data_IF_370813097288
#
_entry.id   IF_370813097288
#
_cell.length_a   1.000
_cell.length_b   1.000
_cell.length_c   1.000
_cell.angle_alpha   90.00
_cell.angle_beta   90.00
_cell.angle_gamma   90.00
#
_symmetry.space_group_name_H-M   'P 1'
#
loop_
_entity.id
_entity.type
_entity.pdbx_description
1 polymer ?
#
# COMPACT_ATOMS: atom_id res chain seq x y z
N UNK A 1 33.29 13.57 16.41
CA UNK A 1 32.99 14.02 14.72
C UNK A 1 31.64 12.83 14.85
N UNK A 2 30.75 13.11 15.05
CA UNK A 2 29.25 12.50 15.11
C UNK A 2 28.43 12.97 13.82
N UNK A 3 28.20 12.19 12.31
CA UNK A 3 27.98 12.67 11.58
C UNK A 3 26.66 12.74 11.80
N UNK A 4 25.94 13.76 11.71
CA UNK A 4 24.42 14.71 11.11
C UNK A 4 23.63 13.75 12.54
N UNK A 5 23.43 14.78 14.15
CA UNK A 5 22.33 14.08 14.88
C UNK A 5 20.76 14.11 14.17
N UNK A 6 20.02 12.81 14.57
CA UNK A 6 18.64 12.75 14.22
C UNK A 6 17.47 13.74 13.55
N UNK A 7 18.11 14.90 14.33
CA UNK A 7 17.62 16.08 14.28
C UNK A 7 17.71 16.83 12.39
N UNK A 8 19.18 16.16 12.18
CA UNK A 8 19.25 16.51 11.14
C UNK A 8 18.01 15.68 9.84
N UNK A 9 17.97 14.72 10.21
CA UNK A 9 16.98 13.68 9.17
C UNK A 9 16.07 14.15 9.04
N UNK A 10 15.34 14.67 10.33
CA UNK A 10 14.23 15.03 10.15
C UNK A 10 13.67 16.81 8.95
N UNK A 11 15.00 17.58 9.51
CA UNK A 11 14.93 18.78 8.49
C UNK A 11 15.26 17.89 7.09
N UNK A 12 15.66 17.18 6.64
CA UNK A 12 16.20 16.95 5.33
C UNK A 12 15.37 16.03 4.97
N UNK A 13 14.09 15.19 5.82
CA UNK A 13 12.52 14.69 5.34
C UNK A 13 11.74 15.97 4.90
N UNK A 14 11.71 16.94 5.94
CA UNK A 14 10.73 18.29 5.36
C UNK A 14 11.49 18.53 4.15
N UNK A 15 12.61 19.01 3.70
CA UNK A 15 13.21 19.51 2.35
C UNK A 15 12.69 18.86 1.09
N UNK A 16 13.04 17.58 1.27
CA UNK A 16 12.58 16.59 0.70
C UNK A 16 11.02 16.71 0.06
N UNK A 17 10.17 16.23 1.13
CA UNK A 17 8.65 16.33 0.86
C UNK A 17 8.38 17.34 0.32
N UNK A 18 8.94 18.94 0.58
CA UNK A 18 8.24 20.45 0.45
C UNK A 18 8.97 20.53 -1.23
N UNK A 19 10.11 19.60 -1.82
CA UNK A 19 10.58 19.66 -3.44
C UNK A 19 10.05 18.86 -3.81
N UNK A 20 9.76 17.45 -3.48
CA UNK A 20 9.68 16.51 -4.15
C UNK A 20 7.80 16.02 -3.85
N UNK A 21 7.33 16.56 -2.80
CA UNK A 21 5.62 16.71 -2.50
C UNK A 21 4.75 17.07 -3.48
N UNK A 22 5.37 17.88 -4.33
CA UNK A 22 4.27 18.37 -5.44
C UNK A 22 4.07 17.32 -6.67
N UNK A 23 2.42 17.23 -6.79
CA UNK A 23 1.61 16.75 -7.46
C UNK A 23 2.26 15.46 -8.30
N UNK A 24 2.44 14.08 -7.35
CA UNK A 24 1.80 12.85 -7.33
C UNK A 24 2.87 12.32 -8.21
N UNK A 25 4.31 12.19 -8.30
CA UNK A 25 5.32 11.46 -8.84
C UNK A 25 5.69 10.36 -7.80
N UNK A 26 6.10 10.80 -6.87
CA UNK A 26 5.82 9.71 -4.98
C UNK A 26 5.00 8.80 -4.78
N UNK A 27 4.01 9.36 -5.23
CA UNK A 27 2.56 8.44 -4.91
C UNK A 27 2.53 7.15 -5.91
N UNK A 28 2.90 7.28 -7.44
CA UNK A 28 3.26 6.11 -8.08
C UNK A 28 4.65 5.76 -7.80
N UNK A 29 5.21 6.25 -7.98
CA UNK A 29 6.80 5.18 -7.43
C UNK A 29 6.80 4.77 -6.07
N UNK A 30 5.87 5.25 -5.00
CA UNK A 30 5.71 4.35 -3.70
C UNK A 30 4.68 3.60 -3.87
N UNK A 31 4.03 3.51 -4.46
CA UNK A 31 2.94 2.71 -4.99
C UNK A 31 3.60 1.08 -5.59
N UNK A 32 4.43 1.49 -6.28
CA UNK A 32 5.41 0.27 -7.12
C UNK A 32 6.72 0.08 -6.48
N UNK A 33 7.45 0.51 -5.85
CA UNK A 33 7.47 0.34 -4.50
C UNK A 33 7.05 -0.53 -3.66
N UNK A 34 6.14 -0.07 -2.74
CA UNK A 34 5.27 -0.63 -2.04
C UNK A 34 4.63 -1.79 -2.41
N UNK A 35 4.33 -2.10 -4.22
CA UNK A 35 4.00 -3.30 -4.26
C UNK A 35 5.03 -4.57 -4.38
N UNK A 36 6.16 -4.26 -4.90
CA UNK A 36 7.13 -4.71 -4.84
C UNK A 36 8.01 -5.20 -3.41
N UNK A 37 7.99 -4.85 -2.63
CA UNK A 37 7.89 -4.76 -1.38
C UNK A 37 7.08 -5.78 -0.76
N UNK A 38 5.64 -5.39 -0.86
CA UNK A 38 4.58 -6.43 -0.48
C UNK A 38 4.82 -7.72 -0.80
N UNK A 39 5.28 -7.62 -2.42
CA UNK A 39 4.99 -9.42 -2.65
C UNK A 39 6.52 -9.67 -2.27
N UNK A 40 7.69 -9.03 -1.81
CA UNK A 40 8.93 -9.49 -1.36
C UNK A 40 8.24 -10.46 -0.04
N UNK A 41 8.09 -9.24 0.84
CA UNK A 41 7.12 -9.56 1.64
C UNK A 41 6.64 -11.14 2.15
N UNK A 42 5.56 -11.22 0.95
CA UNK A 42 4.77 -12.39 0.99
C UNK A 42 5.35 -12.98 0.72
N UNK A 43 6.89 -13.24 -0.29
CA UNK A 43 7.42 -14.61 -0.77
C UNK A 43 8.13 -14.90 0.55
N UNK A 44 9.48 -14.37 1.04
CA UNK A 44 9.54 -14.84 2.18
C UNK A 44 8.78 -14.91 3.65
N UNK A 45 7.23 -14.38 3.60
CA UNK A 45 6.71 -14.72 4.71
C UNK A 45 5.42 -16.18 4.51
N UNK A 46 5.48 -16.14 2.94
CA UNK A 46 5.10 -17.48 2.99
C UNK A 46 5.57 -18.65 3.12
N UNK A 47 6.73 -19.14 3.42
CA UNK A 47 7.60 -20.07 4.02
C UNK A 47 7.17 -19.98 4.92
N UNK A 48 6.35 -19.32 5.65
CA UNK A 48 5.97 -19.47 7.41
C UNK A 48 4.56 -19.11 7.75
N UNK A 49 3.49 -18.81 6.86
CA UNK A 49 2.55 -18.52 6.35
C UNK A 49 1.28 -18.72 6.18
N UNK A 50 1.44 -19.95 5.75
CA UNK A 50 0.62 -20.71 3.97
C UNK A 50 -0.53 -21.03 4.31
N UNK A 51 -0.94 -20.32 6.00
CA UNK A 51 -2.32 -20.67 6.68
C UNK A 51 -3.72 -19.37 6.42
N UNK A 52 -3.05 -18.04 6.20
CA UNK A 52 -3.66 -16.95 6.80
C UNK A 52 -4.64 -15.70 5.44
N UNK A 53 -4.30 -16.04 4.23
CA UNK A 53 -4.22 -14.93 3.36
C UNK A 53 -5.22 -15.43 2.35
N UNK A 54 -5.53 -16.75 1.87
CA UNK A 54 -7.15 -16.86 1.17
C UNK A 54 -8.36 -16.21 1.65
N UNK A 55 -8.67 -15.53 2.57
CA UNK A 55 -9.84 -15.28 3.48
C UNK A 55 -9.85 -13.49 2.80
N UNK A 56 -9.04 -12.68 2.59
CA UNK A 56 -9.79 -11.30 2.32
C UNK A 56 -9.92 -11.46 0.91
N UNK A 57 -8.96 -11.85 -0.41
CA UNK A 57 -9.66 -11.74 -1.55
C UNK A 57 -11.13 -12.03 -1.61
N UNK A 58 -11.59 -13.04 -1.35
CA UNK A 58 -13.13 -13.85 -1.58
C UNK A 58 -13.80 -12.92 -1.11
N UNK A 59 -13.80 -11.92 0.01
CA UNK A 59 -15.02 -11.39 0.69
C UNK A 59 -14.82 -9.95 0.26
N UNK A 60 -13.97 -9.59 -0.68
CA UNK A 60 -14.23 -8.05 -1.59
C UNK A 60 -14.86 -8.57 -3.23
N UNK A 61 -14.80 -9.36 -3.70
CA UNK A 61 -15.50 -9.63 -4.87
C UNK A 61 -16.73 -10.32 -4.89
N UNK A 62 -17.75 -10.89 -3.51
CA UNK A 62 -18.84 -10.56 -2.79
C UNK A 62 -19.58 -10.31 -2.80
N UNK A 63 -18.88 -8.80 -2.44
CA UNK A 63 -19.31 -7.95 -1.74
C UNK A 63 -19.89 -7.14 -2.51
N UNK A 64 -19.36 -6.96 -3.73
CA UNK A 64 -19.50 -5.47 -5.07
C UNK A 64 -20.78 -6.76 -5.78
N UNK A 65 -20.77 -7.96 -6.61
CA UNK A 65 -21.73 -8.84 -7.28
C UNK A 65 -23.21 -8.27 -6.30
N UNK A 66 -22.97 -8.47 -5.17
CA UNK A 66 -24.67 -8.35 -4.58
C UNK A 66 -25.30 -7.27 -4.46
N UNK A 67 -24.55 -6.29 -4.97
CA UNK A 67 -25.40 -4.69 -5.16
C UNK A 67 -26.26 -4.33 -6.51
N UNK A 68 -25.90 -4.92 -7.70
CA UNK A 68 -26.02 -5.10 -8.85
C UNK A 68 -27.62 -5.45 -9.04
N UNK A 69 -27.87 -7.00 -8.40
CA UNK A 69 -29.52 -7.36 -8.17
C UNK A 69 -30.61 -7.25 -7.86
N UNK A 70 -30.24 -6.17 -6.57
CA UNK A 70 -31.43 -5.81 -5.93
C UNK A 70 -32.05 -4.68 -6.87
N UNK A 71 -31.49 -4.15 -8.05
CA UNK A 71 -32.01 -2.70 -8.52
C UNK A 71 -32.61 -2.90 -9.91
N UNK A 72 -32.94 -4.23 -9.89
CA UNK A 72 -33.76 -4.75 -11.25
C UNK A 72 -35.02 -4.72 -11.50
N UNK A 73 -35.55 -5.37 -10.25
CA UNK A 73 -36.84 -5.65 -9.57
C UNK A 73 -38.06 -4.89 -9.41
N UNK A 74 -37.92 -3.57 -9.75
CA UNK A 74 -38.52 -2.00 -9.51
C UNK A 74 -39.06 -1.19 -10.88
N UNK A 75 -39.20 -2.13 -11.77
CA UNK A 75 -40.23 -1.48 -13.03
C UNK A 75 -41.05 -2.21 -13.64
#
# INVERSE_FOLDING_TARGET
MGFTSIWHWIIVLVVVLVLFGGRGKISSLMGDFGKGLKNFKKGVSSEDDERNTSSDVERIENAQNIKEDTKKDSK
#
